data_IF_856467791475
#
_entry.id   IF_856467791475
#
_cell.length_a   1.000
_cell.length_b   1.000
_cell.length_c   1.000
_cell.angle_alpha   90.00
_cell.angle_beta   90.00
_cell.angle_gamma   90.00
#
_symmetry.space_group_name_H-M   'P 1'
#
loop_
_entity.id
_entity.type
_entity.pdbx_description
1 polymer ?
#
# COMPACT_ATOMS: atom_id res chain seq x y z
N UNK A 1 -20.56 19.61 35.74
CA UNK A 1 -20.81 20.16 34.30
C UNK A 1 -20.98 18.59 33.63
N UNK A 2 -22.04 18.44 32.70
CA UNK A 2 -21.78 16.82 32.12
C UNK A 2 -21.32 17.24 30.69
N UNK A 3 -20.13 16.39 30.52
CA UNK A 3 -19.62 16.32 29.69
C UNK A 3 -20.00 15.93 27.94
N UNK A 4 -19.99 16.00 27.17
CA UNK A 4 -20.80 15.28 26.20
C UNK A 4 -20.41 13.74 25.60
N UNK A 5 -19.97 13.30 26.06
CA UNK A 5 -19.16 11.91 26.18
C UNK A 5 -19.10 11.34 25.00
N UNK A 6 -19.15 12.27 24.07
CA UNK A 6 -18.64 11.74 22.36
C UNK A 6 -17.12 12.06 22.07
N UNK A 7 -16.52 11.09 21.25
CA UNK A 7 -14.84 11.44 20.99
C UNK A 7 -15.03 10.89 19.50
N UNK A 8 -15.90 11.82 18.68
CA UNK A 8 -16.42 11.24 17.22
C UNK A 8 -16.39 12.51 16.58
N UNK A 9 -15.24 13.75 16.63
CA UNK A 9 -15.18 14.67 16.04
C UNK A 9 -14.38 13.88 14.88
N UNK A 10 -14.69 14.03 13.47
CA UNK A 10 -14.72 13.86 12.12
C UNK A 10 -15.26 14.92 11.43
N UNK A 11 -13.82 15.19 10.39
CA UNK A 11 -14.72 16.26 9.48
C UNK A 11 -15.04 15.57 8.03
N UNK A 12 -15.75 16.24 7.07
CA UNK A 12 -15.68 15.59 5.69
C UNK A 12 -15.07 16.87 4.89
N UNK A 13 -14.67 16.50 3.45
CA UNK A 13 -13.91 17.18 2.67
C UNK A 13 -14.44 18.74 2.48
N UNK A 14 -15.84 18.64 2.61
CA UNK A 14 -16.60 20.08 2.85
C UNK A 14 -16.21 20.87 3.64
N UNK A 15 -16.53 20.38 4.81
CA UNK A 15 -15.66 21.01 5.99
C UNK A 15 -14.27 21.30 6.11
N UNK A 16 -13.57 20.68 5.69
CA UNK A 16 -12.15 20.84 5.70
C UNK A 16 -11.63 22.02 4.65
N UNK A 17 -12.18 22.08 3.78
CA UNK A 17 -12.32 23.18 2.69
C UNK A 17 -12.98 24.12 3.18
N UNK A 18 -14.00 24.59 3.55
CA UNK A 18 -14.62 25.77 4.07
C UNK A 18 -13.54 26.16 5.39
N UNK A 19 -12.93 25.46 6.40
CA UNK A 19 -12.56 26.14 7.27
C UNK A 19 -10.60 26.17 6.92
N UNK A 20 -10.52 25.86 6.01
CA UNK A 20 -9.07 26.36 5.23
C UNK A 20 -9.35 27.56 4.58
N UNK A 21 -10.60 27.72 4.03
CA UNK A 21 -10.68 29.21 3.09
C UNK A 21 -11.17 30.55 4.02
N UNK A 22 -11.39 30.36 4.81
CA UNK A 22 -11.92 30.37 6.21
C UNK A 22 -10.80 31.41 6.57
N UNK A 23 -9.88 30.43 6.95
CA UNK A 23 -8.21 30.78 7.41
C UNK A 23 -7.35 31.73 6.27
N UNK A 24 -7.59 31.22 4.85
CA UNK A 24 -7.27 32.20 3.72
C UNK A 24 -7.81 33.74 3.89
N UNK A 25 -8.92 34.00 5.00
CA UNK A 25 -9.77 35.31 4.95
C UNK A 25 -10.87 35.44 3.54
N UNK A 26 -11.07 34.22 2.95
CA UNK A 26 -11.70 34.37 2.25
C UNK A 26 -12.97 33.36 2.25
N UNK A 27 -14.52 33.39 1.47
CA UNK A 27 -15.44 32.25 1.62
C UNK A 27 -15.27 31.48 0.64
N UNK A 28 -15.84 30.16 1.21
CA UNK A 28 -16.16 29.41 -0.27
C UNK A 28 -17.91 30.07 -1.21
N UNK A 29 -17.68 30.00 -2.07
CA UNK A 29 -18.27 30.45 -2.68
C UNK A 29 -18.84 29.37 -4.15
N UNK A 30 -17.91 28.53 -4.36
CA UNK A 30 -18.66 27.58 -5.76
C UNK A 30 -18.11 26.08 -6.08
N UNK A 31 -18.79 25.45 -6.33
CA UNK A 31 -18.19 24.10 -6.78
C UNK A 31 -16.43 24.27 -7.50
N UNK A 32 -16.75 24.91 -7.99
CA UNK A 32 -15.16 25.05 -8.91
C UNK A 32 -14.35 25.28 -7.89
N UNK A 33 -14.40 25.92 -6.59
CA UNK A 33 -13.71 25.96 -5.56
C UNK A 33 -13.32 25.27 -4.74
N UNK A 34 -14.52 23.80 -4.31
CA UNK A 34 -14.31 22.87 -3.75
C UNK A 34 -13.60 21.44 -5.06
N UNK A 35 -13.03 21.48 -6.12
CA UNK A 35 -12.75 21.29 -6.76
C UNK A 35 -11.20 21.35 -6.86
N UNK A 36 -10.98 22.61 -6.87
CA UNK A 36 -9.67 23.08 -6.70
C UNK A 36 -9.23 22.86 -5.47
N UNK A 37 -9.78 22.68 -4.19
CA UNK A 37 -9.32 22.42 -2.89
C UNK A 37 -9.02 20.88 -2.69
N UNK A 38 -10.20 20.20 -3.38
CA UNK A 38 -10.31 18.64 -3.53
C UNK A 38 -8.27 18.10 -4.33
N UNK A 39 -8.01 19.01 -5.56
CA UNK A 39 -6.69 18.71 -6.24
C UNK A 39 -5.56 18.75 -5.14
N UNK A 40 -5.73 20.12 -4.30
CA UNK A 40 -4.98 20.55 -3.70
C UNK A 40 -4.92 19.52 -2.50
N UNK A 41 -5.51 19.34 -1.90
CA UNK A 41 -5.37 18.32 -0.27
C UNK A 41 -5.13 16.82 -1.00
N UNK A 42 -5.10 16.42 -2.48
CA UNK A 42 -4.14 15.38 -2.90
C UNK A 42 -2.96 15.26 -3.36
N UNK A 43 -2.71 16.52 -3.55
CA UNK A 43 -1.21 17.25 -3.72
C UNK A 43 -0.69 16.92 -2.42
N UNK A 44 -0.86 17.32 -1.05
CA UNK A 44 -0.71 17.91 -0.19
C UNK A 44 -0.15 16.19 0.67
N UNK A 45 -1.62 15.44 0.17
CA UNK A 45 -0.80 13.69 0.74
C UNK A 45 0.20 13.37 -0.01
N UNK A 46 0.12 13.18 -1.50
CA UNK A 46 1.60 13.18 -2.08
C UNK A 46 2.95 14.02 -1.24
N UNK A 47 2.67 15.22 -0.92
CA UNK A 47 3.58 15.66 -0.44
C UNK A 47 4.38 15.26 1.32
N UNK A 48 2.91 14.56 1.98
CA UNK A 48 3.18 14.15 2.97
C UNK A 48 3.74 12.80 2.62
N UNK A 49 3.97 11.85 2.07
CA UNK A 49 4.17 10.82 1.18
C UNK A 49 6.07 10.81 1.11
N UNK A 50 6.51 11.99 0.55
CA UNK A 50 7.34 12.73 0.89
C UNK A 50 8.35 12.48 1.89
N UNK A 51 7.52 13.30 2.78
CA UNK A 51 8.21 13.72 4.14
C UNK A 51 8.62 12.81 5.55
N UNK A 52 8.59 11.20 4.94
CA UNK A 52 8.54 10.28 6.01
C UNK A 52 8.03 9.21 5.80
N UNK A 53 8.04 8.35 7.27
CA UNK A 53 6.93 7.32 7.32
C UNK A 53 5.67 8.09 8.12
N UNK A 54 4.86 7.12 8.02
CA UNK A 54 3.83 7.89 8.81
C UNK A 54 3.10 6.36 9.38
N UNK A 55 2.81 6.25 10.53
CA UNK A 55 3.13 4.91 11.29
C UNK A 55 1.35 4.55 11.03
N UNK A 56 0.75 5.16 10.66
CA UNK A 56 -0.59 5.07 10.11
C UNK A 56 -0.97 4.12 8.99
N UNK A 57 0.30 4.44 8.33
CA UNK A 57 0.07 3.91 6.54
C UNK A 57 0.77 2.73 6.49
N UNK A 58 1.59 1.88 7.99
CA UNK A 58 2.05 1.23 7.75
C UNK A 58 0.92 -0.25 7.87
N UNK A 59 0.57 -0.71 7.16
CA UNK A 59 0.23 -2.47 6.74
C UNK A 59 1.01 -3.45 6.88
N UNK A 60 0.54 -4.70 7.58
CA UNK A 60 1.29 -6.01 7.83
C UNK A 60 -0.06 -6.56 6.60
N UNK A 61 0.79 -7.11 5.59
CA UNK A 61 0.24 -7.95 4.37
C UNK A 61 0.90 -9.17 4.07
N UNK A 62 -0.06 -10.53 3.98
CA UNK A 62 0.24 -11.64 3.51
C UNK A 62 0.51 -12.48 2.18
N UNK A 63 1.55 -13.42 1.63
CA UNK A 63 1.05 -13.71 0.29
C UNK A 63 1.54 -14.97 0.56
N UNK A 64 0.81 -15.84 0.27
CA UNK A 64 1.44 -17.48 -0.19
C UNK A 64 1.96 -17.57 -1.29
N UNK A 65 3.57 -17.99 -1.13
CA UNK A 65 4.33 -18.62 -1.96
C UNK A 65 4.05 -19.61 -3.29
N UNK A 66 4.34 -19.21 -4.14
CA UNK A 66 4.21 -20.40 -5.31
C UNK A 66 5.92 -20.83 -6.00
N UNK A 67 5.68 -22.27 -6.02
CA UNK A 67 6.85 -22.85 -6.47
C UNK A 67 7.22 -22.50 -7.74
N UNK A 68 8.50 -21.81 -7.74
CA UNK A 68 8.83 -21.42 -9.22
C UNK A 68 8.78 -19.95 -9.23
N UNK A 69 8.33 -19.01 -8.70
CA UNK A 69 7.78 -17.78 -9.12
C UNK A 69 8.85 -16.99 -8.20
N UNK A 70 9.20 -15.97 -8.40
CA UNK A 70 10.10 -15.00 -7.59
C UNK A 70 9.82 -13.80 -7.22
N UNK A 71 8.80 -13.70 -8.74
CA UNK A 71 7.93 -11.95 -8.43
C UNK A 71 6.58 -11.92 -7.99
N UNK A 72 6.93 -11.65 -6.97
CA UNK A 72 5.72 -11.25 -6.00
C UNK A 72 4.99 -9.41 -6.43
N UNK A 73 3.44 -9.18 -6.38
CA UNK A 73 2.84 -7.58 -6.31
C UNK A 73 2.76 -7.18 -4.62
N UNK A 74 3.52 -6.34 -4.82
CA UNK A 74 3.77 -5.46 -2.73
C UNK A 74 2.33 -5.22 -2.36
N UNK A 75 1.50 -5.84 -2.48
CA UNK A 75 -0.29 -5.70 -2.13
C UNK A 75 -0.70 -7.45 -2.59
N UNK A 76 -2.31 -7.36 -2.36
CA UNK A 76 -3.24 -8.44 -2.95
C UNK A 76 -3.36 -8.09 -4.17
N UNK A 77 -3.46 -9.32 -5.03
CA UNK A 77 -4.15 -8.83 -6.56
C UNK A 77 -4.58 -9.77 -6.84
N UNK A 78 -6.30 -9.27 -6.38
CA UNK A 78 -7.64 -10.19 -7.17
C UNK A 78 -7.99 -10.12 -8.47
N UNK A 79 -8.71 -11.38 -8.74
CA UNK A 79 -9.43 -11.25 -10.22
C UNK A 79 -11.07 -11.88 -9.66
N UNK A 80 -12.22 -11.26 -10.32
CA UNK A 80 -13.66 -11.77 -9.65
C UNK A 80 -13.71 -12.52 -10.67
N UNK A 81 -14.30 -13.98 -10.47
CA UNK A 81 -14.29 -15.08 -11.11
C UNK A 81 -15.92 -15.88 -11.29
N UNK A 82 -16.45 -15.97 -12.08
CA UNK A 82 -18.12 -16.87 -11.63
C UNK A 82 -17.93 -17.92 -11.00
N UNK A 83 -16.72 -18.71 -10.70
CA UNK A 83 -16.84 -19.59 -9.81
C UNK A 83 -14.95 -20.26 -9.46
N UNK A 84 -14.75 -19.60 -8.24
CA UNK A 84 -13.69 -20.34 -7.99
C UNK A 84 -13.23 -21.65 -7.12
N UNK A 85 -14.14 -22.31 -6.75
CA UNK A 85 -14.39 -23.99 -6.12
C UNK A 85 -13.89 -25.11 -6.78
N UNK A 86 -13.82 -25.33 -8.04
CA UNK A 86 -13.28 -26.17 -8.90
C UNK A 86 -11.76 -25.95 -9.11
N UNK A 87 -11.23 -24.94 -8.96
CA UNK A 87 -9.53 -24.90 -9.11
C UNK A 87 -8.87 -25.12 -8.27
N UNK A 88 -7.25 -24.86 -8.18
CA UNK A 88 -6.55 -25.58 -7.62
C UNK A 88 -5.62 -24.44 -6.90
N UNK A 89 -5.45 -24.28 -5.82
CA UNK A 89 -4.18 -23.71 -5.19
C UNK A 89 -3.18 -23.68 -6.27
N UNK A 90 -1.97 -22.99 -6.36
CA UNK A 90 -0.65 -23.53 -7.30
C UNK A 90 -0.97 -23.24 -8.40
N UNK A 91 -2.26 -23.66 -8.97
CA UNK A 91 -2.21 -24.07 -10.49
C UNK A 91 -2.09 -22.63 -11.40
N UNK A 92 -1.69 -23.04 -12.65
CA UNK A 92 -2.19 -21.82 -14.00
C UNK A 92 -2.54 -21.69 -14.41
N UNK A 93 -3.51 -20.75 -13.83
CA UNK A 93 -4.79 -20.07 -14.82
C UNK A 93 -4.36 -19.29 -16.58
N UNK A 94 -5.26 -19.84 -17.49
CA UNK A 94 -4.99 -19.35 -19.14
C UNK A 94 -6.02 -19.01 -19.00
N UNK A 95 -6.03 -17.03 -19.74
CA UNK A 95 -6.83 -16.56 -20.56
C UNK A 95 -7.61 -17.11 -21.99
N UNK A 96 -8.82 -17.46 -22.57
CA UNK A 96 -8.91 -18.08 -23.27
C UNK A 96 -8.90 -17.40 -24.49
N UNK A 97 -9.07 -15.76 -24.43
CA UNK A 97 -8.92 -15.25 -25.56
C UNK A 97 -7.54 -14.02 -25.11
N UNK A 98 -7.45 -13.88 -24.61
CA UNK A 98 -6.08 -13.16 -24.26
C UNK A 98 -4.67 -13.61 -24.31
N UNK A 99 -4.71 -15.19 -23.96
CA UNK A 99 -3.45 -15.98 -23.95
C UNK A 99 -2.86 -15.63 -22.47
N UNK A 100 -3.69 -14.73 -21.82
CA UNK A 100 -2.67 -14.51 -20.65
C UNK A 100 -2.48 -15.60 -19.34
N UNK A 101 -1.99 -15.53 -18.70
CA UNK A 101 -1.27 -16.42 -17.45
C UNK A 101 -1.13 -16.00 -16.34
N UNK A 102 -1.40 -16.51 -14.91
CA UNK A 102 -0.89 -16.28 -13.63
C UNK A 102 -1.40 -17.26 -13.05
N UNK A 103 -0.55 -17.75 -11.85
CA UNK A 103 -0.75 -18.52 -10.80
C UNK A 103 -1.85 -18.14 -9.77
N UNK A 104 -2.88 -19.06 -9.49
CA UNK A 104 -3.37 -18.80 -8.30
C UNK A 104 -2.53 -18.93 -7.00
N UNK A 105 -2.90 -18.02 -5.89
CA UNK A 105 -1.97 -18.01 -4.66
C UNK A 105 -3.11 -18.26 -3.36
N UNK A 106 -4.27 -17.82 -3.43
CA UNK A 106 -5.18 -18.29 -2.60
C UNK A 106 -6.34 -18.22 -3.61
N UNK A 107 -7.18 -18.23 -2.71
CA UNK A 107 -8.63 -18.61 -2.92
C UNK A 107 -9.94 -17.43 -2.00
N UNK A 108 -9.42 -16.52 -1.55
CA UNK A 108 -10.17 -15.88 -0.73
C UNK A 108 -11.65 -16.03 -0.78
N UNK A 109 -12.23 -16.27 -1.31
CA UNK A 109 -14.10 -16.49 -1.53
C UNK A 109 -14.17 -17.29 -2.90
N UNK A 110 -15.73 -17.82 -2.81
CA UNK A 110 -16.24 -18.50 -4.04
C UNK A 110 -15.67 -17.88 -5.42
N UNK A 111 -15.92 -16.88 -5.27
CA UNK A 111 -15.67 -16.18 -6.30
C UNK A 111 -14.58 -15.01 -6.57
N UNK A 112 -13.40 -15.17 -6.25
CA UNK A 112 -12.22 -14.58 -6.05
C UNK A 112 -11.23 -15.14 -5.92
N UNK A 113 -10.06 -15.43 -7.00
CA UNK A 113 -8.59 -15.78 -7.26
C UNK A 113 -8.16 -14.72 -6.62
N UNK A 114 -6.64 -15.26 -5.19
CA UNK A 114 -5.61 -14.32 -5.70
C UNK A 114 -4.47 -14.72 -6.22
N UNK A 115 -3.74 -14.24 -7.04
CA UNK A 115 -2.94 -14.10 -8.23
C UNK A 115 -1.33 -13.85 -7.81
N UNK A 116 -0.48 -14.38 -8.51
CA UNK A 116 1.32 -13.76 -8.74
C UNK A 116 -0.09 -12.72 -9.99
N UNK A 117 1.76 -11.90 -10.25
CA UNK A 117 1.76 -10.90 -11.46
C UNK A 117 1.36 -11.68 -12.64
N UNK A 118 0.34 -11.22 -13.43
CA UNK A 118 0.37 -11.70 -14.43
C UNK A 118 1.16 -11.85 -15.87
N UNK A 119 0.99 -12.96 -16.71
CA UNK A 119 1.97 -12.51 -17.49
C UNK A 119 0.97 -12.52 -18.60
N UNK A 120 1.19 -11.36 -19.79
CA UNK A 120 -0.22 -10.62 -19.95
C UNK A 120 -1.30 -9.77 -19.40
N UNK A 121 -2.15 -9.60 -20.30
CA UNK A 121 -3.22 -8.51 -20.07
C UNK A 121 -4.40 -9.48 -20.24
N UNK A 122 -5.32 -10.12 -18.54
CA UNK A 122 -6.55 -10.62 -18.58
C UNK A 122 -7.73 -9.80 -19.19
N UNK A 123 -8.73 -10.15 -19.95
CA UNK A 123 -9.66 -9.25 -20.97
C UNK A 123 -10.52 -9.62 -20.07
N UNK A 124 -11.80 -9.34 -19.49
CA UNK A 124 -13.01 -8.85 -18.95
C UNK A 124 -13.98 -10.20 -19.36
N UNK A 125 -14.99 -11.07 -18.73
CA UNK A 125 -15.88 -11.99 -19.87
C UNK A 125 -15.29 -12.89 -20.66
N UNK A 126 -13.44 -13.10 -20.25
CA UNK A 126 -13.26 -13.99 -21.06
C UNK A 126 -13.14 -15.64 -20.36
N UNK A 127 -13.28 -16.86 -20.88
CA UNK A 127 -12.88 -18.20 -19.68
C UNK A 127 -11.43 -18.31 -19.95
N UNK A 128 -11.36 -18.77 -18.39
CA UNK A 128 -10.37 -18.73 -17.73
C UNK A 128 -10.30 -20.55 -17.38
N UNK A 129 -9.10 -21.00 -17.67
CA UNK A 129 -8.39 -22.75 -17.52
C UNK A 129 -7.78 -22.78 -16.92
N UNK A 130 -7.70 -23.68 -15.86
CA UNK A 130 -7.04 -24.13 -14.77
C UNK A 130 -5.88 -25.42 -15.48
N UNK A 131 -4.67 -25.31 -15.51
CA UNK A 131 -3.83 -26.16 -15.82
C UNK A 131 -3.51 -27.17 -15.29
N UNK A 132 -3.98 -27.45 -13.77
CA UNK A 132 -4.08 -28.77 -13.11
C UNK A 132 -5.59 -29.76 -12.93
N UNK A 133 -6.16 -28.29 -12.78
CA UNK A 133 -8.02 -29.08 -12.42
C UNK A 133 -8.13 -29.19 -13.76
N UNK A 134 -8.29 -28.74 -14.83
CA UNK A 134 -8.56 -28.56 -16.05
C UNK A 134 -10.42 -27.91 -15.99
N UNK A 135 -10.43 -26.96 -15.09
CA UNK A 135 -11.43 -26.32 -14.51
C UNK A 135 -11.74 -24.95 -15.52
N UNK A 136 -12.63 -24.79 -15.37
CA UNK A 136 -13.25 -23.18 -16.64
C UNK A 136 -14.27 -22.52 -15.48
N UNK A 137 -13.72 -20.98 -15.59
CA UNK A 137 -14.48 -20.37 -15.25
C UNK A 137 -14.71 -18.86 -16.07
N UNK A 138 -15.28 -18.31 -16.24
CA UNK A 138 -15.54 -16.63 -16.51
C UNK A 138 -15.07 -15.88 -15.58
N UNK A 139 -14.08 -14.95 -16.37
CA UNK A 139 -13.85 -13.55 -15.25
C UNK A 139 -14.23 -12.57 -15.87
N UNK A 140 -15.45 -12.18 -14.85
CA UNK A 140 -16.48 -10.43 -14.13
C UNK A 140 -15.91 -9.86 -14.36
N UNK A 141 -14.64 -9.50 -13.71
CA UNK A 141 -14.15 -8.24 -13.31
C UNK A 141 -12.32 -8.71 -13.71
N UNK A 142 -12.11 -7.61 -14.25
CA UNK A 142 -10.29 -8.01 -14.90
C UNK A 142 -9.43 -7.74 -13.26
N UNK A 143 -8.12 -7.69 -13.68
CA UNK A 143 -7.09 -7.47 -12.57
C UNK A 143 -7.26 -6.10 -11.66
N UNK A 144 -7.51 -6.39 -10.54
CA UNK A 144 -7.21 -5.15 -9.82
C UNK A 144 -6.52 -4.61 -9.72
N UNK A 145 -5.17 -3.55 -9.94
CA UNK A 145 -3.78 -3.65 -8.78
C UNK A 145 -3.95 -2.36 -8.31
N UNK A 146 -5.29 -1.59 -7.90
CA UNK A 146 -5.25 -0.62 -7.05
C UNK A 146 -4.22 -1.03 -5.83
N UNK A 147 -4.59 -1.83 -5.37
CA UNK A 147 -3.77 -2.08 -3.57
C UNK A 147 -2.13 -2.70 -3.93
N UNK A 148 -2.00 -3.00 -4.97
CA UNK A 148 -0.42 -3.03 -5.59
C UNK A 148 0.44 -1.90 -5.40
N UNK A 149 -0.69 -1.18 -6.30
CA UNK A 149 -0.20 0.34 -6.50
C UNK A 149 -0.32 1.34 -5.73
N UNK A 150 -0.86 0.94 -4.79
CA UNK A 150 -1.19 1.73 -3.25
C UNK A 150 -0.17 1.78 -2.14
N UNK A 151 1.02 0.85 -2.28
CA UNK A 151 2.36 0.28 -1.70
C UNK A 151 3.29 1.21 -2.22
N UNK A 152 4.02 2.17 -1.09
CA UNK A 152 5.03 2.74 -1.98
C UNK A 152 6.63 2.00 -1.31
N UNK A 153 6.88 1.57 -0.38
CA UNK A 153 7.74 0.73 -0.58
C UNK A 153 7.20 -0.33 0.96
N UNK A 154 8.38 -1.43 0.77
CA UNK A 154 8.85 -3.06 1.93
C UNK A 154 9.29 -2.60 2.77
N UNK A 155 8.91 -2.14 4.32
CA UNK A 155 9.99 -1.96 5.64
C UNK A 155 10.33 -3.09 6.27
N UNK A 156 9.87 -4.50 6.20
CA UNK A 156 10.17 -5.31 6.43
C UNK A 156 9.87 -6.47 6.08
N UNK A 157 10.29 -7.53 6.22
CA UNK A 157 9.54 -8.99 5.89
C UNK A 157 9.87 -10.29 6.32
N UNK A 158 9.32 -10.88 6.48
CA UNK A 158 9.82 -12.78 6.89
C UNK A 158 8.50 -13.62 6.42
N UNK A 159 9.15 -14.75 5.94
CA UNK A 159 9.04 -16.32 5.68
C UNK A 159 7.98 -17.03 6.77
N UNK A 160 6.78 -17.33 6.39
CA UNK A 160 6.42 -18.49 7.70
C UNK A 160 6.70 -19.45 6.75
N UNK A 161 7.12 -20.64 7.31
CA UNK A 161 7.07 -22.41 7.24
C UNK A 161 6.77 -22.90 8.46
N UNK A 162 6.09 -23.67 8.13
CA UNK A 162 5.55 -24.64 9.19
C UNK A 162 5.09 -24.09 10.74
N UNK A 163 4.51 -23.04 10.15
CA UNK A 163 4.40 -21.87 11.64
C UNK A 163 5.08 -21.21 12.76
N UNK A 164 6.79 -21.27 11.71
CA UNK A 164 8.15 -21.26 12.64
C UNK A 164 7.73 -19.44 10.91
N UNK A 165 8.72 -18.35 11.62
CA UNK A 165 8.38 -16.78 10.79
C UNK A 165 10.29 -16.65 10.60
N UNK A 166 10.72 -16.96 9.78
CA UNK A 166 12.51 -16.47 9.15
C UNK A 166 12.14 -14.96 8.81
N UNK A 167 13.17 -13.87 9.43
CA UNK A 167 13.32 -12.87 8.65
C UNK A 167 14.42 -12.80 7.30
N UNK A 168 13.63 -12.48 6.67
CA UNK A 168 14.59 -12.13 5.38
C UNK A 168 15.25 -10.86 4.89
N UNK A 169 16.29 -10.95 4.58
CA UNK A 169 17.03 -9.62 4.28
C UNK A 169 16.65 -8.48 3.55
N UNK A 170 16.48 -7.68 3.27
CA UNK A 170 16.31 -6.38 2.03
C UNK A 170 17.82 -6.15 1.81
N UNK A 171 17.85 -6.36 0.41
CA UNK A 171 18.83 -6.24 -0.77
C UNK A 171 18.99 -5.59 -1.37
N UNK A 172 20.01 -4.64 -2.10
CA UNK A 172 19.85 -3.69 -2.95
C UNK A 172 19.81 -3.99 -4.25
N UNK A 173 19.15 -3.42 -5.28
CA UNK A 173 18.82 -4.09 -6.68
C UNK A 173 20.48 -4.25 -6.91
N UNK A 174 21.02 -3.59 -7.15
CA UNK A 174 22.94 -3.95 -7.36
C UNK A 174 23.13 -5.51 -6.98
N UNK A 175 22.62 -5.69 -5.28
CA UNK A 175 23.20 -6.90 -4.67
C UNK A 175 22.39 -7.40 -5.98
N UNK A 176 20.91 -7.54 -5.63
CA UNK A 176 20.09 -8.63 -6.33
C UNK A 176 20.58 -8.93 -7.70
N UNK A 177 21.31 -8.16 -8.22
CA UNK A 177 21.24 -8.03 -10.03
C UNK A 177 22.97 -9.15 -9.65
N UNK A 178 23.62 -9.17 -8.66
CA UNK A 178 25.24 -9.95 -8.75
C UNK A 178 25.14 -11.15 -8.24
N UNK A 179 23.43 -11.78 -7.81
CA UNK A 179 23.29 -13.00 -7.76
C UNK A 179 23.11 -13.46 -8.90
N UNK A 180 24.26 -14.94 -8.75
CA UNK A 180 24.74 -15.43 -10.13
C UNK A 180 24.00 -16.44 -11.36
N UNK A 181 22.71 -17.14 -10.15
CA UNK A 181 21.58 -17.72 -10.20
C UNK A 181 20.67 -17.81 -9.48
N UNK A 182 19.68 -17.00 -10.16
CA UNK A 182 18.40 -16.42 -9.93
C UNK A 182 17.25 -17.34 -9.65
N UNK A 183 17.38 -18.19 -10.28
CA UNK A 183 16.73 -19.43 -10.10
C UNK A 183 17.07 -20.79 -9.50
N UNK A 184 17.89 -20.19 -8.42
CA UNK A 184 17.87 -21.39 -7.37
C UNK A 184 16.37 -21.49 -6.16
N UNK A 185 16.61 -22.78 -6.21
CA UNK A 185 15.12 -23.07 -5.68
C UNK A 185 15.43 -23.36 -4.04
N UNK A 186 14.61 -22.85 -3.45
CA UNK A 186 15.15 -23.20 -1.56
C UNK A 186 14.02 -21.93 -0.75
N UNK A 187 14.09 -22.03 0.85
CA UNK A 187 13.37 -21.21 1.05
C UNK A 187 14.20 -19.85 1.14
N UNK A 188 13.60 -18.99 1.09
CA UNK A 188 13.98 -17.39 0.83
C UNK A 188 14.38 -16.86 1.92
N UNK A 189 15.58 -15.98 1.71
CA UNK A 189 16.25 -15.52 2.45
C UNK A 189 16.68 -13.79 2.15
N UNK A 190 16.11 -13.67 1.24
CA UNK A 190 16.66 -12.02 0.50
C UNK A 190 15.18 -11.82 0.02
N UNK A 191 15.44 -10.29 -0.20
CA UNK A 191 14.41 -9.58 -0.40
C UNK A 191 14.82 -8.85 -1.41
N UNK A 192 14.38 -7.90 -2.54
CA UNK A 192 14.70 -7.01 -3.16
C UNK A 192 12.82 -6.40 -3.47
N UNK A 193 12.81 -4.59 -3.86
CA UNK A 193 11.57 -4.29 -3.98
C UNK A 193 12.16 -3.05 -5.08
N UNK A 194 11.22 -3.49 -6.07
CA UNK A 194 11.30 -2.62 -7.41
C UNK A 194 10.41 -2.22 -7.52
N UNK A 195 10.84 -0.06 -6.80
CA UNK A 195 9.74 0.62 -6.91
C UNK A 195 9.84 1.23 -8.13
N UNK A 196 8.48 0.64 -8.75
CA UNK A 196 7.80 1.07 -9.88
C UNK A 196 6.64 1.74 -10.10
N UNK A 197 5.90 1.86 -10.80
CA UNK A 197 4.82 2.67 -10.54
C UNK A 197 3.40 1.32 -9.84
N UNK A 198 3.48 -0.29 -10.23
CA UNK A 198 3.31 -1.28 -9.90
C UNK A 198 4.52 -2.21 -9.19
N UNK A 199 4.71 -1.33 -7.97
CA UNK A 199 5.77 -1.95 -7.40
C UNK A 199 5.87 -3.72 -7.30
N UNK A 200 7.00 -4.26 -7.63
CA UNK A 200 7.64 -5.62 -7.39
C UNK A 200 7.91 -6.44 -6.17
N UNK A 201 7.72 -7.11 -5.39
CA UNK A 201 8.36 -7.87 -4.52
C UNK A 201 9.49 -9.22 -5.25
N UNK A 202 10.89 -9.19 -5.21
CA UNK A 202 11.60 -10.18 -5.54
C UNK A 202 11.84 -10.85 -4.37
N UNK A 203 11.99 -11.98 -4.26
CA UNK A 203 12.62 -12.94 -3.80
C UNK A 203 13.65 -13.89 -4.14
N UNK A 204 14.41 -14.22 -2.93
CA UNK A 204 15.28 -15.06 -3.54
C UNK A 204 16.19 -15.97 -2.01
N UNK A 205 16.32 -17.04 -2.45
CA UNK A 205 16.28 -18.16 -3.60
C UNK A 205 14.87 -18.36 -4.12
N UNK A 206 14.60 -18.80 -5.07
CA UNK A 206 12.66 -19.25 -5.70
C UNK A 206 12.70 -20.15 -4.86
N UNK A 207 10.99 -19.74 -3.99
CA UNK A 207 10.16 -20.77 -3.54
C UNK A 207 10.22 -22.42 -4.25
N UNK A 208 10.32 -23.17 -3.37
CA UNK A 208 10.35 -24.71 -3.66
C UNK A 208 9.45 -25.40 -3.51
N UNK A 209 8.13 -24.59 -2.77
CA UNK A 209 7.10 -24.75 -2.37
C UNK A 209 5.78 -24.24 -2.60
N UNK A 210 4.48 -24.28 -2.32
CA UNK A 210 2.96 -23.71 -2.20
C UNK A 210 2.53 -23.77 -0.91
N UNK A 211 3.17 -23.76 -0.07
CA UNK A 211 2.58 -23.66 1.40
C UNK A 211 3.29 -22.64 2.46
N UNK A 212 4.38 -22.05 1.83
CA UNK A 212 5.35 -21.18 2.48
C UNK A 212 4.58 -19.36 2.14
N UNK A 213 4.55 -18.64 3.65
CA UNK A 213 3.69 -17.62 3.13
C UNK A 213 4.85 -16.41 3.55
N UNK A 214 5.12 -15.64 2.66
CA UNK A 214 5.86 -14.47 2.76
C UNK A 214 4.44 -13.22 3.89
N UNK A 215 5.22 -13.04 4.61
CA UNK A 215 4.37 -11.66 5.81
C UNK A 215 5.43 -10.19 5.44
N UNK A 216 4.67 -8.96 5.22
CA UNK A 216 5.70 -8.16 5.09
C UNK A 216 4.88 -6.76 5.70
N UNK A 217 5.56 -5.54 6.32
CA UNK A 217 5.17 -4.66 6.57
C UNK A 217 5.31 -3.24 5.45
N UNK A 218 4.03 -3.20 4.43
CA UNK A 218 4.13 -2.01 3.99
C UNK A 218 3.95 -0.48 4.16
N UNK A 219 4.04 0.30 3.49
CA UNK A 219 4.22 1.73 3.92
C UNK A 219 3.32 1.82 2.51
N UNK A 220 1.70 2.02 2.78
CA UNK A 220 0.94 2.75 1.37
C UNK A 220 0.59 3.85 1.25
N UNK A 221 0.20 4.46 0.57
CA UNK A 221 -0.41 5.79 0.42
C UNK A 221 -1.84 6.30 0.85
N UNK A 222 -1.64 7.40 1.46
CA UNK A 222 -3.30 7.87 2.12
C UNK A 222 -3.94 7.88 0.55
N UNK A 223 -5.38 7.74 1.10
CA UNK A 223 -6.27 7.20 0.27
C UNK A 223 -6.77 8.68 -0.25
N UNK A 224 -7.00 8.60 -1.79
CA UNK A 224 -7.33 10.16 -2.32
C UNK A 224 -8.76 10.30 -2.18
N UNK A 225 -8.97 11.83 -2.05
CA UNK A 225 -9.89 11.81 -1.79
C UNK A 225 -10.99 12.08 -2.79
N UNK A 226 -12.41 11.62 -3.04
CA UNK A 226 -13.02 11.80 -4.37
C UNK A 226 -14.32 12.13 -4.55
N UNK A 227 -15.19 12.48 -3.46
CA UNK A 227 -16.09 12.83 -3.39
C UNK A 227 -16.41 13.87 -2.01
N UNK A 228 -17.27 14.98 -2.39
CA UNK A 228 -16.76 16.11 -1.34
C UNK A 228 -17.72 15.84 0.01
N UNK A 229 -18.56 14.42 0.55
CA UNK A 229 -18.49 13.72 1.60
C UNK A 229 -17.66 12.50 2.29
N UNK A 230 -16.90 12.67 1.57
CA UNK A 230 -15.16 11.40 1.71
C UNK A 230 -14.97 12.08 3.14
N UNK A 231 -14.77 11.16 3.89
CA UNK A 231 -14.14 11.46 5.26
C UNK A 231 -12.69 11.09 4.77
N UNK A 232 -11.75 11.86 5.67
CA UNK A 232 -10.37 11.85 5.75
C UNK A 232 -9.53 10.12 5.85
N UNK A 233 -8.57 9.49 5.44
CA UNK A 233 -7.74 8.55 6.09
C UNK A 233 -6.78 8.81 6.77
N UNK A 234 -7.22 9.54 7.93
CA UNK A 234 -6.03 10.24 8.47
C UNK A 234 -6.33 10.25 10.23
N UNK A 235 -5.18 10.02 11.22
CA UNK A 235 -5.86 9.83 12.62
C UNK A 235 -5.68 11.58 12.84
N UNK A 236 -6.48 11.00 13.94
CA UNK A 236 -7.20 12.60 14.68
C UNK A 236 -5.88 14.21 14.68
N UNK A 237 -4.72 13.18 15.08
CA UNK A 237 -3.33 14.10 15.70
C UNK A 237 -3.28 14.83 14.31
N UNK A 238 -3.36 14.59 12.95
CA UNK A 238 -3.12 15.17 11.82
C UNK A 238 -4.32 16.29 11.41
N UNK A 239 -5.26 16.63 11.92
CA UNK A 239 -6.18 17.26 11.62
C UNK A 239 -5.92 18.87 11.25
N UNK A 240 -5.43 19.13 12.35
CA UNK A 240 -4.85 20.22 12.50
C UNK A 240 -3.65 20.99 11.30
N UNK A 241 -3.04 19.76 11.45
CA UNK A 241 -2.12 20.16 10.34
C UNK A 241 -2.45 19.80 8.61
N UNK A 242 -3.43 19.39 8.68
CA UNK A 242 -4.28 18.80 7.11
C UNK A 242 -4.89 20.31 7.21
N UNK A 243 -5.80 20.82 7.58
CA UNK A 243 -6.26 22.37 7.94
C UNK A 243 -5.34 23.38 7.37
N UNK A 244 -4.42 23.12 7.97
CA UNK A 244 -3.18 24.36 7.82
C UNK A 244 -2.80 24.02 6.83
N UNK A 245 -2.52 22.92 5.98
CA UNK A 245 -1.79 22.76 4.88
C UNK A 245 -2.56 23.14 3.38
N UNK A 246 -3.57 22.40 3.86
CA UNK A 246 -4.41 22.49 2.62
C UNK A 246 -5.21 24.33 2.46
N UNK A 247 -4.88 25.15 3.67
CA UNK A 247 -5.06 26.75 3.77
C UNK A 247 -3.62 27.20 3.14
N UNK A 248 -2.47 26.53 3.07
CA UNK A 248 -1.54 26.82 2.70
C UNK A 248 -1.58 26.81 1.12
N UNK A 249 -1.90 25.31 0.22
CA UNK A 249 -1.95 25.16 -0.48
C UNK A 249 -2.86 26.18 -1.83
N UNK A 250 -3.87 26.24 -1.16
CA UNK A 250 -5.55 27.38 -1.55
C UNK A 250 -4.89 28.67 -1.40
N UNK A 251 -3.60 28.90 -0.59
CA UNK A 251 -3.29 30.85 -0.45
C UNK A 251 -2.23 30.89 -1.43
N UNK A 252 -1.53 29.67 -2.25
CA UNK A 252 -0.79 29.94 -3.00
C UNK A 252 -1.82 30.40 -4.41
N UNK A 253 -3.14 30.23 -4.25
CA UNK A 253 -3.86 30.26 -5.68
C UNK A 253 -4.58 31.53 -5.83
N UNK A 254 -4.94 31.84 -4.67
CA UNK A 254 -5.87 32.52 -3.91
C UNK A 254 -5.46 34.06 -3.40
N UNK A 255 -4.90 33.45 -2.57
CA UNK A 255 -4.48 34.78 -1.78
C UNK A 255 -2.65 34.82 -1.31
N UNK A 256 -1.99 34.85 -2.19
CA UNK A 256 -0.51 35.27 -2.22
C UNK A 256 -0.04 35.94 -0.73
N UNK A 257 -0.36 36.76 -0.14
CA UNK A 257 -0.12 37.48 0.85
C UNK A 257 -0.28 36.84 2.12
N UNK A 258 -1.54 36.18 2.10
CA UNK A 258 -1.02 34.96 3.45
C UNK A 258 -0.13 33.96 2.99
N UNK A 259 0.37 33.69 2.24
CA UNK A 259 1.43 32.33 1.59
C UNK A 259 2.33 32.23 2.83
N UNK A 260 3.06 33.01 3.21
CA UNK A 260 4.11 32.91 4.23
C UNK A 260 4.19 32.53 5.48
N UNK A 261 2.86 33.29 6.01
CA UNK A 261 2.84 33.27 7.26
C UNK A 261 1.47 31.60 7.46
N UNK A 262 0.69 31.20 6.57
CA UNK A 262 0.27 29.67 6.67
C UNK A 262 1.28 28.79 5.92
N UNK A 263 2.13 28.89 5.91
CA UNK A 263 3.73 28.28 5.28
C UNK A 263 4.20 27.78 6.94
N UNK A 264 4.14 28.71 7.52
CA UNK A 264 5.02 28.54 8.91
C UNK A 264 4.12 27.86 9.80
N UNK A 265 2.23 28.17 9.61
CA UNK A 265 1.93 27.67 10.54
C UNK A 265 1.40 25.77 10.17
N UNK A 266 1.50 25.84 8.95
CA UNK A 266 1.54 24.40 8.17
C UNK A 266 2.87 23.48 8.58
N UNK A 267 3.84 23.96 8.82
CA UNK A 267 5.06 23.86 8.97
C UNK A 267 5.25 23.22 10.77
N UNK A 268 4.82 24.10 11.30
CA UNK A 268 4.64 23.90 12.97
C UNK A 268 3.79 22.80 13.21
N UNK A 269 2.51 23.09 12.42
CA UNK A 269 1.76 21.81 13.08
C UNK A 269 2.36 20.62 12.44
N UNK A 270 2.79 20.32 11.35
CA UNK A 270 3.63 19.32 10.70
C UNK A 270 4.56 18.35 11.93
N UNK A 271 5.22 19.15 12.14
CA UNK A 271 6.36 19.25 12.94
C UNK A 271 6.00 18.54 14.56
N UNK A 272 4.88 19.42 14.70
CA UNK A 272 4.13 18.39 16.52
C UNK A 272 3.31 17.21 15.85
N UNK A 273 2.79 17.17 14.77
CA UNK A 273 2.06 15.78 14.46
C UNK A 273 2.96 14.67 14.12
N UNK A 274 4.43 15.13 13.36
CA UNK A 274 5.30 14.12 13.60
C UNK A 274 6.18 13.79 14.57
N UNK A 275 6.06 14.63 15.27
CA UNK A 275 6.71 14.38 16.60
C UNK A 275 5.92 13.36 17.66
N UNK A 276 4.74 13.33 17.30
CA UNK A 276 3.75 12.63 17.97
C UNK A 276 3.14 10.81 17.24
N UNK A 277 3.73 11.31 16.00
CA UNK A 277 3.53 9.93 15.19
C UNK A 277 4.90 8.46 15.23
N UNK A 278 5.81 9.26 16.59
CA UNK A 278 6.98 8.21 16.17
C UNK A 278 6.24 7.33 17.17
N UNK A 279 7.66 6.15 16.69
CA UNK A 279 7.48 4.88 17.46
C UNK A 279 8.35 5.35 18.90
N UNK A 280 6.62 4.85 19.92
CA UNK A 280 7.11 4.84 21.00
C UNK A 280 8.25 3.68 22.16
N UNK A 281 8.42 2.73 21.49
CA UNK A 281 9.09 1.86 21.72
C UNK A 281 10.55 2.40 22.12
N UNK A 282 11.13 1.41 23.76
CA UNK A 282 11.96 1.76 24.01
C UNK A 282 13.19 0.77 23.50
N UNK A 283 14.39 1.91 22.47
CA UNK A 283 15.61 1.27 22.15
C UNK A 283 16.33 0.86 22.89
N UNK A 284 16.87 -0.88 23.43
CA UNK A 284 17.61 -1.18 24.27
C UNK A 284 18.32 -1.99 23.23
N UNK A 285 19.92 -0.76 23.15
CA UNK A 285 20.98 -1.33 22.35
C UNK A 285 21.53 -2.57 23.43
N UNK A 286 21.76 -3.63 23.69
CA UNK A 286 22.62 -4.48 24.48
C UNK A 286 24.00 -4.34 23.00
N UNK A 287 24.68 -4.25 23.77
CA UNK A 287 26.06 -4.62 23.03
C UNK A 287 26.27 -6.50 23.20
N UNK A 288 26.34 -6.87 21.78
CA UNK A 288 26.98 -8.26 21.51
C UNK A 288 27.78 -8.34 21.94
N UNK A 289 28.80 -8.46 22.72
CA UNK A 289 29.97 -9.17 22.96
C UNK A 289 30.43 -10.72 22.48
N UNK A 290 30.73 -10.91 21.56
CA UNK A 290 31.34 -11.77 20.65
C UNK A 290 32.14 -12.42 21.21
N UNK A 291 32.60 -13.36 22.16
CA UNK A 291 33.45 -13.85 22.56
C UNK A 291 34.27 -15.13 21.82
N UNK A 292 35.39 -14.25 20.90
CA UNK A 292 35.73 -15.27 20.56
C UNK A 292 36.54 -15.99 21.33
N UNK A 293 35.93 -17.45 21.12
CA UNK A 293 37.33 -18.85 21.58
C UNK A 293 38.00 -18.88 20.89
N UNK A 294 39.03 -18.93 20.92
CA UNK A 294 40.21 -19.71 20.51
C UNK A 294 40.05 -21.31 20.22
#
# INVERSE_FOLDING_TARGET
MATSGSRNFELDLAEYVEEAFERCGMELRTGYDVRTAKRSMNLLFADWANRGLNQWTIEQTSITLAEGIRDYPCGTLTMTVGASTSFTVGETITGGSSSATAQITSKPSSTTFAITIPSGTFTSGETLTGSGSAATTTLSVAVDFSDVRSTVDILSAVVTRSSTDFEIQRVSRSSYLDIPNKSQSGRPNEFFVDRQITPILRIWPTPENNTDVVKFDRLTRIEDVDSATDTVDIPFRFYPCLTAGLAYYISMKRNPQMMPMLKSVYEEEMQRAMDEDRDRASLRISPSYDYYRD
#
